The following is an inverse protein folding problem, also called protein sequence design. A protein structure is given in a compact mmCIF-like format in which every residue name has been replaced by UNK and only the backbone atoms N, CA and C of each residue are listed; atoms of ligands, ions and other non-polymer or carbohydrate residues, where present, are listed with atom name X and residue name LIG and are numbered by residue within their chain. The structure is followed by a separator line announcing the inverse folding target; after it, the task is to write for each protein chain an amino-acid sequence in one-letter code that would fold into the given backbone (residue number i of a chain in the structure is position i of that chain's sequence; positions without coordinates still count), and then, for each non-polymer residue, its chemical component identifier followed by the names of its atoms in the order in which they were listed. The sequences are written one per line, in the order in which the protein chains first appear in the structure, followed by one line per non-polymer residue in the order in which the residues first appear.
data_IF_815014364424
#
_entry.id   IF_815014364424
#
_cell.length_a   1.000
_cell.length_b   1.000
_cell.length_c   1.000
_cell.angle_alpha   90.00
_cell.angle_beta   90.00
_cell.angle_gamma   90.00
#
_symmetry.space_group_name_H-M   'P 1'
#
loop_
_entity.id
_entity.type
_entity.pdbx_description
1 polymer ?
#
# COMPACT_ATOMS: atom_id res chain seq x y z
N UNK A 1 68.00 48.55 -54.68
CA UNK A 1 68.34 50.19 -53.54
C UNK A 1 67.63 50.87 -53.21
N UNK A 2 68.19 51.87 -52.55
CA UNK A 2 67.27 53.07 -51.92
C UNK A 2 66.01 53.33 -52.20
N UNK A 3 64.74 53.21 -50.91
CA UNK A 3 64.51 54.55 -50.27
C UNK A 3 63.75 55.29 -50.97
N UNK A 4 62.15 55.98 -50.77
CA UNK A 4 61.34 56.97 -50.68
C UNK A 4 60.03 57.18 -49.97
N UNK A 5 60.28 57.64 -48.80
CA UNK A 5 59.41 57.97 -47.98
C UNK A 5 58.34 59.43 -49.03
N UNK A 6 57.15 59.61 -48.90
CA UNK A 6 56.47 60.90 -48.44
C UNK A 6 54.69 60.42 -47.77
N UNK A 7 54.94 61.88 -47.04
CA UNK A 7 53.12 61.89 -46.49
C UNK A 7 52.19 62.07 -47.25
N UNK A 8 50.84 61.25 -46.84
CA UNK A 8 49.50 62.09 -47.23
C UNK A 8 48.51 61.86 -46.27
N UNK A 9 47.80 61.86 -45.70
CA UNK A 9 46.11 61.90 -45.59
C UNK A 9 45.94 61.23 -44.17
N UNK A 10 45.52 62.42 -42.96
CA UNK A 10 44.54 61.96 -42.18
C UNK A 10 43.01 61.67 -42.52
N UNK A 11 42.46 60.64 -41.94
CA UNK A 11 40.92 60.52 -42.07
C UNK A 11 40.62 59.59 -40.49
N UNK A 12 39.57 60.17 -39.62
CA UNK A 12 39.71 59.51 -38.17
C UNK A 12 38.60 58.41 -38.30
N UNK A 13 39.60 57.05 -37.84
CA UNK A 13 38.90 55.65 -37.80
C UNK A 13 37.64 55.99 -36.34
N UNK A 14 36.35 56.11 -36.96
CA UNK A 14 34.84 55.87 -36.06
C UNK A 14 35.36 55.33 -34.89
N UNK A 15 35.61 55.15 -33.55
CA UNK A 15 35.52 53.94 -32.74
C UNK A 15 33.92 53.50 -32.97
N UNK A 16 33.63 51.95 -33.05
CA UNK A 16 32.32 51.57 -32.76
C UNK A 16 32.04 51.84 -30.95
N UNK A 17 30.76 52.52 -30.82
CA UNK A 17 30.31 51.94 -29.54
C UNK A 17 29.96 50.92 -29.32
N UNK A 18 30.25 49.96 -28.51
CA UNK A 18 29.57 49.02 -28.07
C UNK A 18 29.02 48.81 -26.90
N UNK A 19 28.34 49.84 -26.62
CA UNK A 19 27.58 49.69 -25.27
C UNK A 19 26.20 48.45 -26.04
N UNK A 20 26.70 47.34 -26.32
CA UNK A 20 25.84 46.28 -26.13
C UNK A 20 25.94 45.12 -25.02
N UNK A 21 25.78 45.38 -23.76
CA UNK A 21 25.30 44.49 -22.44
C UNK A 21 24.08 45.71 -21.66
N UNK A 22 23.50 44.34 -21.55
CA UNK A 22 22.03 45.16 -20.74
C UNK A 22 21.09 46.28 -21.11
N UNK A 23 20.32 45.63 -22.17
CA UNK A 23 18.96 45.95 -22.41
C UNK A 23 18.61 44.20 -22.16
N UNK A 24 18.39 44.38 -20.90
CA UNK A 24 17.26 43.15 -20.61
C UNK A 24 15.79 43.44 -20.82
N UNK A 25 15.24 43.77 -21.92
CA UNK A 25 14.12 43.77 -22.42
C UNK A 25 12.77 43.85 -21.53
N UNK A 26 12.15 45.13 -21.60
CA UNK A 26 10.97 45.27 -20.21
C UNK A 26 10.18 43.22 -20.43
N UNK A 27 10.10 43.12 -21.90
CA UNK A 27 9.17 41.93 -22.02
C UNK A 27 9.84 40.70 -21.73
N UNK A 28 11.37 40.45 -21.24
CA UNK A 28 11.70 39.53 -20.98
C UNK A 28 11.39 39.44 -19.43
N UNK A 29 11.33 40.27 -18.87
CA UNK A 29 11.03 40.58 -17.17
C UNK A 29 9.49 40.33 -17.31
N UNK A 30 8.46 40.65 -18.31
CA UNK A 30 7.52 40.29 -18.23
C UNK A 30 7.27 39.20 -18.27
N UNK A 31 7.83 38.13 -19.88
CA UNK A 31 7.60 37.18 -19.78
C UNK A 31 8.22 35.82 -18.84
N UNK A 32 9.34 36.71 -18.01
CA UNK A 32 9.94 36.10 -16.68
C UNK A 32 8.96 36.04 -15.51
N UNK A 33 8.45 36.98 -15.23
CA UNK A 33 7.38 37.28 -14.19
C UNK A 33 6.26 36.83 -14.69
N UNK A 34 5.60 36.62 -15.88
CA UNK A 34 4.14 35.18 -16.43
C UNK A 34 4.51 33.89 -15.81
N UNK A 35 6.07 33.28 -16.10
CA UNK A 35 6.24 32.56 -16.39
C UNK A 35 6.53 31.82 -14.82
N UNK A 36 6.72 32.43 -13.62
CA UNK A 36 7.25 32.13 -12.28
C UNK A 36 5.98 32.59 -11.42
N UNK A 37 4.86 33.36 -11.96
CA UNK A 37 3.68 33.45 -11.64
C UNK A 37 2.73 32.25 -12.02
N UNK A 38 3.09 31.46 -13.30
CA UNK A 38 2.27 30.33 -13.49
C UNK A 38 2.52 29.55 -12.55
N UNK A 39 4.11 29.24 -12.39
CA UNK A 39 4.93 27.45 -11.93
C UNK A 39 4.51 28.23 -10.28
N UNK A 40 4.31 29.34 -10.07
CA UNK A 40 3.92 29.61 -8.37
C UNK A 40 1.85 29.10 -7.91
N UNK A 41 1.60 29.34 -8.95
CA UNK A 41 0.52 29.19 -8.97
C UNK A 41 -0.29 27.74 -8.83
N UNK A 42 0.34 26.91 -10.18
CA UNK A 42 0.29 25.32 -10.37
C UNK A 42 1.38 24.82 -9.37
N UNK A 43 2.46 25.31 -8.55
CA UNK A 43 2.83 24.48 -6.63
C UNK A 43 1.91 24.69 -6.25
N UNK A 44 0.68 25.92 -5.97
CA UNK A 44 -0.28 26.38 -4.94
C UNK A 44 -1.11 25.30 -5.47
N UNK A 45 -1.79 24.79 -6.02
CA UNK A 45 -2.64 24.28 -6.35
C UNK A 45 -2.32 22.58 -6.45
N UNK A 46 -1.38 22.37 -6.35
CA UNK A 46 -1.06 20.67 -6.14
C UNK A 46 -0.54 20.81 -4.30
N UNK A 47 -0.33 21.43 -3.91
CA UNK A 47 -0.31 21.19 -2.07
C UNK A 47 -1.13 20.80 -1.94
N UNK A 48 -2.09 20.35 -2.09
CA UNK A 48 -3.40 19.94 -1.46
C UNK A 48 -3.22 18.36 -1.37
N UNK A 49 -2.95 18.30 -2.71
CA UNK A 49 -2.99 16.27 -3.27
C UNK A 49 -1.39 15.85 -2.96
N UNK A 50 -0.21 17.05 -2.77
CA UNK A 50 1.09 16.43 -2.21
C UNK A 50 0.93 16.07 -0.21
N UNK A 51 -0.24 17.31 -0.13
CA UNK A 51 -0.75 16.78 1.98
C UNK A 51 -0.88 15.69 2.20
N UNK A 52 -2.19 14.99 0.92
CA UNK A 52 -2.46 14.04 0.77
C UNK A 52 -1.61 13.04 0.97
N UNK A 53 -1.05 12.83 0.15
CA UNK A 53 0.11 12.00 -0.44
C UNK A 53 0.91 11.86 0.27
N UNK A 54 1.68 12.58 1.01
CA UNK A 54 2.75 12.77 2.20
C UNK A 54 1.96 12.43 3.45
N UNK A 55 0.87 12.78 3.85
CA UNK A 55 0.10 12.18 5.28
C UNK A 55 -0.20 10.76 4.90
N UNK A 56 -0.51 10.11 3.65
CA UNK A 56 -0.68 8.65 3.70
C UNK A 56 0.57 8.15 3.76
N UNK A 57 1.56 8.63 2.78
CA UNK A 57 2.61 8.00 3.14
C UNK A 57 3.73 7.66 4.56
N UNK A 58 3.35 8.73 5.14
CA UNK A 58 3.91 8.90 6.81
C UNK A 58 3.23 7.83 7.58
N UNK A 59 1.39 7.69 7.61
CA UNK A 59 0.88 6.59 8.06
C UNK A 59 1.29 5.39 7.58
N UNK A 60 1.08 4.84 6.55
CA UNK A 60 1.49 3.69 5.68
C UNK A 60 2.65 3.44 5.88
N UNK A 61 3.62 4.33 6.33
CA UNK A 61 5.02 4.02 7.20
C UNK A 61 5.06 3.86 8.03
N UNK A 62 4.20 4.08 9.09
CA UNK A 62 3.90 3.55 10.76
C UNK A 62 2.85 2.35 10.81
N UNK A 63 2.26 2.33 10.09
CA UNK A 63 1.47 1.05 10.24
C UNK A 63 2.41 -0.43 9.79
N UNK A 64 3.53 -0.01 8.85
CA UNK A 64 4.95 -1.19 8.53
C UNK A 64 5.69 -1.00 9.31
N UNK A 65 5.63 -0.49 10.64
CA UNK A 65 6.37 -0.36 12.03
C UNK A 65 6.08 -1.42 12.83
N UNK A 66 4.63 -0.78 13.05
CA UNK A 66 3.59 -1.77 13.69
C UNK A 66 3.50 -3.34 13.90
N UNK A 67 3.42 -3.13 12.10
CA UNK A 67 2.89 -4.95 11.65
C UNK A 67 4.01 -5.76 12.00
N UNK A 68 5.84 -5.01 12.12
CA UNK A 68 6.63 -5.78 12.30
C UNK A 68 6.95 -6.03 13.50
N UNK A 69 7.15 -5.04 14.43
CA UNK A 69 7.06 -4.68 15.69
C UNK A 69 6.58 -5.33 16.72
N UNK A 70 4.90 -5.51 15.95
CA UNK A 70 3.97 -6.05 17.41
C UNK A 70 4.13 -7.39 17.36
N UNK A 71 4.30 -8.30 16.56
CA UNK A 71 4.98 -10.04 16.52
C UNK A 71 6.26 -10.39 17.01
N UNK A 72 7.44 -9.31 17.03
CA UNK A 72 8.63 -9.50 17.51
C UNK A 72 8.22 -8.89 18.99
N UNK A 73 7.33 -8.09 19.57
CA UNK A 73 7.39 -7.88 20.84
C UNK A 73 6.97 -8.84 21.62
N UNK A 74 6.04 -9.23 21.24
CA UNK A 74 4.99 -10.71 21.48
C UNK A 74 5.82 -12.11 21.63
N UNK A 75 6.48 -12.08 20.51
CA UNK A 75 7.30 -13.52 20.23
C UNK A 75 8.29 -12.64 21.92
N UNK A 76 8.94 -11.86 21.73
CA UNK A 76 9.96 -11.66 22.73
C UNK A 76 9.82 -11.94 24.25
N UNK A 77 8.38 -11.19 24.54
CA UNK A 77 7.76 -11.26 26.04
C UNK A 77 7.26 -12.51 26.36
N UNK A 78 6.22 -13.05 25.53
CA UNK A 78 5.66 -14.50 25.83
C UNK A 78 6.40 -15.52 25.61
N UNK A 79 7.70 -15.45 24.72
CA UNK A 79 8.12 -16.90 24.21
C UNK A 79 7.18 -17.76 23.19
N UNK A 80 6.06 -17.39 23.32
CA UNK A 80 5.22 -18.31 22.70
C UNK A 80 4.28 -17.97 21.37
N UNK A 81 5.06 -19.15 20.28
CA UNK A 81 4.68 -18.59 18.93
C UNK A 81 3.36 -19.03 18.75
N UNK A 82 2.52 -19.18 19.52
CA UNK A 82 1.15 -19.72 18.90
C UNK A 82 0.76 -18.05 19.66
N UNK A 83 0.68 -17.17 20.83
CA UNK A 83 0.75 -16.09 20.94
C UNK A 83 0.97 -15.05 19.99
N UNK A 84 2.27 -15.12 18.90
CA UNK A 84 2.50 -14.38 18.25
C UNK A 84 1.40 -14.60 17.00
N UNK A 85 0.88 -15.86 16.70
CA UNK A 85 0.08 -15.76 15.67
C UNK A 85 -1.15 -15.71 15.88
N UNK A 86 -2.17 -15.38 17.60
CA UNK A 86 -2.60 -14.72 17.60
C UNK A 86 -2.83 -13.48 17.41
N UNK A 87 -1.80 -12.86 17.43
CA UNK A 87 -1.57 -11.28 17.50
C UNK A 87 -1.74 -10.95 15.89
N UNK A 88 -1.13 -11.43 15.28
CA UNK A 88 -1.17 -11.09 13.97
C UNK A 88 -2.84 -11.60 13.32
N UNK A 89 -2.97 -12.62 14.02
CA UNK A 89 -4.87 -12.61 13.82
C UNK A 89 -5.67 -11.65 13.65
N UNK A 90 -5.36 -11.28 14.99
CA UNK A 90 -5.82 -9.63 15.71
C UNK A 90 -5.66 -8.29 15.12
N UNK A 91 -4.22 -8.83 14.98
CA UNK A 91 -4.01 -7.43 13.68
C UNK A 91 -5.01 -6.90 12.13
N UNK A 92 -5.07 -8.28 11.67
CA UNK A 92 -5.63 -8.72 10.72
C UNK A 92 -7.18 -8.85 10.31
N UNK A 93 -7.78 -8.83 11.72
CA UNK A 93 -9.42 -9.21 11.65
C UNK A 93 -10.24 -7.85 11.23
N UNK A 94 -9.04 -6.46 11.55
CA UNK A 94 -10.26 -5.50 11.46
C UNK A 94 -9.82 -4.62 10.02
N UNK A 95 -8.82 -5.81 9.01
CA UNK A 95 -9.09 -5.45 7.69
C UNK A 95 -10.79 -5.33 7.22
N UNK A 96 -11.14 -6.63 7.21
CA UNK A 96 -11.75 -7.00 7.41
C UNK A 96 -13.52 -6.43 7.64
N UNK A 97 -13.34 -5.99 8.93
CA UNK A 97 -14.33 -5.18 9.68
C UNK A 97 -14.19 -3.64 8.87
N UNK A 98 -13.37 -3.44 8.81
CA UNK A 98 -13.00 -1.96 8.50
C UNK A 98 -13.63 -1.86 6.79
N UNK A 99 -13.20 -2.68 6.10
CA UNK A 99 -13.36 -2.97 4.34
C UNK A 99 -15.13 -3.17 4.38
N UNK A 100 -15.97 -3.54 5.62
CA UNK A 100 -17.06 -3.33 5.34
C UNK A 100 -18.19 -2.98 6.00
N UNK A 101 -17.15 -1.76 6.83
CA UNK A 101 -18.24 -0.82 7.59
C UNK A 101 -17.45 0.75 7.18
N UNK A 102 -16.16 0.82 6.83
CA UNK A 102 -15.37 2.08 6.82
C UNK A 102 -15.77 2.46 5.82
N UNK A 103 -16.66 2.41 4.93
CA UNK A 103 -17.04 3.34 3.31
C UNK A 103 -18.44 4.26 3.59
N UNK A 104 -19.44 3.18 4.11
CA UNK A 104 -20.46 3.83 4.82
C UNK A 104 -20.12 4.74 6.29
N UNK A 105 -19.18 4.64 7.22
CA UNK A 105 -19.43 5.51 8.02
C UNK A 105 -18.22 6.86 7.61
N UNK A 106 -17.59 6.75 7.04
CA UNK A 106 -16.52 7.78 5.96
C UNK A 106 -17.35 8.38 5.25
N UNK A 107 -18.40 7.91 4.57
CA UNK A 107 -19.54 8.81 3.42
C UNK A 107 -20.32 9.18 4.51
N UNK A 108 -20.80 9.41 5.76
CA UNK A 108 -21.51 10.13 6.85
C UNK A 108 -20.64 11.35 7.24
N UNK A 109 -19.56 11.33 7.47
CA UNK A 109 -18.47 12.29 8.45
C UNK A 109 -17.84 12.81 7.50
N UNK A 110 -17.73 12.66 6.20
CA UNK A 110 -17.14 13.33 5.12
C UNK A 110 -15.42 12.56 4.96
N UNK A 111 -14.95 12.80 4.04
CA UNK A 111 -13.42 12.16 3.64
C UNK A 111 -12.80 12.64 4.83
N UNK A 112 -12.68 14.12 4.79
CA UNK A 112 -11.04 14.22 4.85
C UNK A 112 -11.11 14.67 6.74
N UNK A 113 -12.51 14.59 7.00
CA UNK A 113 -12.93 15.21 8.80
C UNK A 113 -12.37 13.04 9.11
N UNK A 114 -13.00 12.23 8.42
CA UNK A 114 -12.97 10.54 9.12
C UNK A 114 -11.27 10.26 8.90
N UNK A 115 -10.43 11.06 7.46
CA UNK A 115 -8.99 10.68 7.40
C UNK A 115 -8.30 11.15 8.88
N UNK A 116 -8.36 12.14 9.11
CA UNK A 116 -8.05 12.91 10.41
C UNK A 116 -8.21 12.11 11.62
N UNK A 117 -9.60 12.00 12.17
CA UNK A 117 -10.16 11.56 13.08
C UNK A 117 -9.63 10.15 13.42
N UNK A 118 -9.53 9.22 12.28
CA UNK A 118 -8.85 8.01 11.92
C UNK A 118 -7.28 8.42 12.40
N UNK A 119 -6.54 9.15 11.75
CA UNK A 119 -4.95 9.16 12.01
C UNK A 119 -4.82 9.44 13.40
N UNK A 120 -5.45 10.48 14.37
CA UNK A 120 -5.31 10.99 15.44
C UNK A 120 -5.31 9.76 16.74
N UNK A 121 -6.91 8.68 15.92
CA UNK A 121 -7.07 7.59 16.84
C UNK A 121 -6.19 6.70 17.08
N UNK A 122 -5.97 6.19 15.85
CA UNK A 122 -4.91 5.08 15.84
C UNK A 122 -3.83 5.55 16.21
N UNK A 123 -3.30 6.91 16.13
CA UNK A 123 -1.91 7.33 16.86
C UNK A 123 -1.91 7.51 18.31
N UNK A 124 -3.08 7.35 18.82
CA UNK A 124 -3.31 7.70 20.53
C UNK A 124 -3.37 6.00 20.99
N UNK A 125 -4.40 5.38 20.07
CA UNK A 125 -4.45 3.67 20.23
C UNK A 125 -2.98 3.42 20.28
N UNK A 126 -2.39 3.04 18.91
CA UNK A 126 -0.79 2.57 19.12
C UNK A 126 0.12 3.41 20.00
N UNK A 127 -0.03 4.69 20.20
CA UNK A 127 0.95 5.45 21.86
C UNK A 127 0.42 4.66 23.24
N UNK A 128 -0.64 4.17 23.40
CA UNK A 128 -1.56 3.32 24.45
C UNK A 128 -0.60 2.24 24.57
N UNK A 129 0.04 1.36 23.78
CA UNK A 129 0.88 0.55 24.05
C UNK A 129 2.02 0.78 24.78
N UNK A 130 3.40 1.21 24.51
CA UNK A 130 4.14 1.10 24.98
C UNK A 130 3.59 2.18 27.18
N UNK A 131 2.96 3.23 26.75
CA UNK A 131 2.35 3.84 27.43
C UNK A 131 2.03 3.13 28.86
N UNK A 132 0.84 1.69 28.71
CA UNK A 132 0.59 0.96 29.62
C UNK A 132 1.42 -0.06 30.00
N UNK A 133 2.54 -0.49 28.75
CA UNK A 133 3.73 -1.13 29.25
C UNK A 133 4.72 -0.61 30.19
N UNK A 134 4.73 0.68 30.38
CA UNK A 134 5.62 1.27 31.01
C UNK A 134 5.00 1.98 32.28
N UNK A 135 3.67 1.65 32.56
CA UNK A 135 3.16 2.37 33.83
C UNK A 135 2.57 1.36 34.83
N UNK A 136 1.79 0.49 34.24
CA UNK A 136 1.00 -0.44 34.90
C UNK A 136 0.75 -2.12 34.00
N UNK A 137 2.02 -2.58 33.09
CA UNK A 137 2.24 -3.16 32.55
C UNK A 137 1.25 -3.22 31.76
N UNK A 138 1.80 -4.01 30.31
CA UNK A 138 0.76 -4.61 29.17
C UNK A 138 0.27 -5.85 29.12
N UNK A 139 -0.58 -6.64 30.17
CA UNK A 139 -1.09 -7.93 29.87
C UNK A 139 -1.21 -8.32 27.74
N UNK A 140 -1.76 -9.07 28.14
CA UNK A 140 -1.55 -9.91 26.23
C UNK A 140 -3.04 -9.24 26.01
N UNK A 141 -3.91 -9.74 26.49
CA UNK A 141 -5.15 -9.02 26.67
C UNK A 141 -5.26 -7.90 25.76
N UNK A 142 -4.98 -6.86 26.64
CA UNK A 142 -4.48 -5.40 26.59
C UNK A 142 -4.27 -4.89 25.25
N UNK A 143 -2.95 -5.63 24.81
CA UNK A 143 -2.04 -5.56 23.34
C UNK A 143 -3.31 -6.15 22.32
N UNK A 144 -3.92 -7.16 22.15
CA UNK A 144 -5.01 -7.89 21.46
C UNK A 144 -5.87 -6.75 21.28
N UNK A 145 -6.33 -6.21 22.60
CA UNK A 145 -7.41 -5.23 22.05
C UNK A 145 -6.87 -3.89 21.69
N UNK A 146 -5.87 -3.07 21.73
CA UNK A 146 -5.46 -1.96 20.99
C UNK A 146 -4.97 -2.33 19.79
N UNK A 147 -4.38 -3.55 19.37
CA UNK A 147 -4.06 -3.54 17.99
C UNK A 147 -4.98 -4.09 17.41
N UNK A 148 -6.05 -4.89 17.95
CA UNK A 148 -7.28 -4.65 17.12
C UNK A 148 -8.16 -3.44 17.03
N UNK A 149 -8.23 -2.69 17.73
CA UNK A 149 -8.71 -1.04 17.54
C UNK A 149 -8.01 -0.04 17.36
N UNK A 150 -6.91 -0.25 16.89
CA UNK A 150 -5.83 0.79 15.74
C UNK A 150 -6.17 0.14 14.52
N UNK A 151 -6.30 -1.21 14.51
CA UNK A 151 -6.93 -1.26 12.62
C UNK A 151 -8.00 -1.04 12.18
N UNK A 152 -8.79 -1.39 13.62
CA UNK A 152 -10.68 -0.81 13.29
C UNK A 152 -10.75 0.50 12.71
N UNK A 153 -9.84 1.72 13.59
CA UNK A 153 -9.59 3.05 12.90
C UNK A 153 -9.09 3.26 12.03
N UNK A 154 -7.71 2.78 11.69
CA UNK A 154 -7.03 3.25 10.45
C UNK A 154 -7.68 2.75 9.30
N UNK A 155 -8.30 1.49 9.11
CA UNK A 155 -9.25 1.14 7.61
C UNK A 155 -9.56 2.05 7.05
N UNK A 156 -10.96 2.69 7.91
CA UNK A 156 -11.59 3.67 6.78
C UNK A 156 -11.14 4.63 6.91
N UNK A 157 -9.81 5.01 7.22
CA UNK A 157 -9.40 6.63 7.40
C UNK A 157 -8.21 5.83 6.14
N UNK A 158 -7.96 5.39 5.77
CA UNK A 158 -7.69 4.96 4.33
C UNK A 158 -7.77 4.56 3.22
N UNK A 159 -9.68 4.10 3.51
CA UNK A 159 -10.62 4.13 2.48
C UNK A 159 -10.73 5.77 1.95
N UNK A 160 -10.91 6.67 3.71
CA UNK A 160 -10.85 7.97 2.56
C UNK A 160 -9.81 8.78 2.15
N UNK A 161 -8.48 8.57 2.52
CA UNK A 161 -7.02 9.16 1.68
C UNK A 161 -7.35 8.84 0.43
N UNK A 162 -8.03 7.83 0.50
CA UNK A 162 -8.10 7.22 -1.50
C UNK A 162 -8.99 7.57 -1.92
N UNK A 163 -10.17 7.95 -1.21
CA UNK A 163 -11.29 8.31 -2.17
C UNK A 163 -11.20 9.63 -2.42
N UNK A 164 -10.37 10.32 -1.45
CA UNK A 164 -10.05 12.07 -1.55
C UNK A 164 -8.93 12.40 -3.05
N UNK A 165 -8.24 11.04 -3.48
CA UNK A 165 -7.26 11.49 -4.52
C UNK A 165 -7.75 12.05 -5.96
N UNK A 166 -9.10 11.53 -6.41
CA UNK A 166 -9.50 12.28 -7.60
C UNK A 166 -9.71 13.82 -7.57
N UNK A 167 -10.08 14.01 -6.50
CA UNK A 167 -10.49 15.32 -6.41
C UNK A 167 -9.75 16.41 -6.28
N UNK A 168 -8.30 15.58 -5.52
CA UNK A 168 -7.59 16.75 -5.39
C UNK A 168 -6.15 16.59 -6.70
N UNK A 169 -6.62 15.43 -7.49
CA UNK A 169 -6.17 15.44 -8.87
C UNK A 169 -6.77 16.20 -9.59
N UNK A 170 -7.59 16.46 -10.15
CA UNK A 170 -8.58 17.92 -10.72
C UNK A 170 -8.33 19.15 -10.08
N UNK A 171 -8.23 19.27 -8.87
CA UNK A 171 -8.30 20.64 -8.37
C UNK A 171 -6.65 20.92 -8.32
N UNK A 172 -5.41 19.90 -8.62
CA UNK A 172 -4.08 19.95 -8.90
C UNK A 172 -3.84 20.20 -10.44
N UNK A 173 -4.82 20.03 -11.37
CA UNK A 173 -5.08 19.71 -12.72
C UNK A 173 -4.14 18.77 -13.02
N UNK A 174 -4.05 17.64 -12.54
CA UNK A 174 -3.60 16.21 -12.92
C UNK A 174 -3.92 15.11 -13.11
N UNK A 175 -3.51 14.65 -14.27
CA UNK A 175 -4.07 13.05 -14.92
C UNK A 175 -4.60 12.06 -13.93
N UNK A 176 -5.82 11.67 -13.44
CA UNK A 176 -6.12 10.73 -12.64
C UNK A 176 -4.77 9.77 -12.44
N UNK A 177 -4.78 9.34 -13.64
CA UNK A 177 -3.83 8.35 -13.68
C UNK A 177 -2.42 8.26 -13.07
N UNK A 178 -1.81 9.88 -13.24
CA UNK A 178 -0.88 10.45 -12.87
C UNK A 178 -0.66 10.03 -11.24
N UNK A 179 -2.18 11.00 -10.81
CA UNK A 179 -2.05 10.62 -9.18
C UNK A 179 -2.07 9.51 -8.84
N UNK A 180 -2.84 8.21 -8.92
CA UNK A 180 -3.40 7.16 -9.03
C UNK A 180 -2.04 6.47 -9.14
N UNK A 181 -0.82 6.35 -9.78
CA UNK A 181 0.35 6.00 -9.87
C UNK A 181 1.47 6.60 -8.85
N UNK A 182 1.75 7.95 -8.23
CA UNK A 182 2.10 8.56 -7.53
C UNK A 182 1.96 7.84 -6.45
N UNK A 183 0.59 7.99 -5.88
CA UNK A 183 -0.37 7.10 -4.96
C UNK A 183 0.70 5.88 -4.41
N UNK A 184 -0.12 4.98 -5.79
CA UNK A 184 1.19 3.64 -5.67
C UNK A 184 2.46 3.44 -5.49
N UNK A 185 3.18 4.12 -5.68
CA UNK A 185 4.83 4.35 -5.47
C UNK A 185 4.67 5.05 -4.43
N UNK A 186 4.40 6.16 -3.46
CA UNK A 186 4.02 6.01 -2.27
C UNK A 186 3.91 5.28 -1.26
N UNK A 187 2.58 4.23 -1.56
CA UNK A 187 2.52 3.24 -0.56
C UNK A 187 3.29 2.17 -0.29
N UNK A 188 3.73 1.78 -1.69
CA UNK A 188 5.24 0.99 -1.91
C UNK A 188 6.06 1.17 -1.38
N UNK A 189 6.75 2.26 -1.39
CA UNK A 189 7.99 3.24 -0.58
C UNK A 189 7.80 3.68 0.62
N UNK A 190 6.49 3.78 1.80
CA UNK A 190 6.51 4.05 2.90
C UNK A 190 6.21 2.29 2.94
N UNK A 191 5.51 1.39 2.89
CA UNK A 191 5.88 0.22 3.26
C UNK A 191 7.63 -0.42 3.71
N UNK A 192 7.90 0.11 2.71
CA UNK A 192 9.87 -0.27 2.40
C UNK A 192 10.53 0.50 3.43
N UNK A 193 10.17 1.91 3.63
CA UNK A 193 10.90 2.79 4.70
C UNK A 193 10.49 2.34 5.55
N UNK A 194 9.16 2.22 6.38
CA UNK A 194 8.79 1.48 7.48
C UNK A 194 9.36 0.35 7.94
N UNK A 195 9.62 -0.67 6.92
CA UNK A 195 9.98 -1.49 7.35
C UNK A 195 11.36 -1.41 7.47
N UNK A 196 12.03 -0.92 6.89
CA UNK A 196 13.61 -0.09 7.41
C UNK A 196 13.97 0.44 8.84
N UNK A 197 12.69 1.78 8.35
CA UNK A 197 12.76 2.19 9.80
C UNK A 197 12.36 1.15 11.39
N UNK A 198 11.18 0.49 11.31
CA UNK A 198 10.81 -1.06 12.46
C UNK A 198 12.32 -1.61 12.71
N UNK A 199 12.75 -2.30 11.39
CA UNK A 199 14.26 -2.43 11.52
C UNK A 199 15.46 -1.91 12.49
N UNK A 200 15.85 -0.83 12.01
CA UNK A 200 16.35 0.10 12.95
C UNK A 200 16.01 0.62 14.39
N UNK A 201 14.68 1.16 14.51
CA UNK A 201 13.58 1.29 15.49
C UNK A 201 14.36 0.10 16.59
N UNK A 202 14.02 -0.97 16.18
CA UNK A 202 13.83 -2.40 16.92
C UNK A 202 15.17 -2.08 17.91
N UNK A 203 16.10 -2.22 17.00
CA UNK A 203 17.54 -2.89 17.24
C UNK A 203 18.17 -1.30 18.64
N UNK A 204 17.69 0.17 18.18
CA UNK A 204 18.09 0.97 19.10
C UNK A 204 17.01 1.26 20.29
N UNK A 205 15.69 1.60 20.00
CA UNK A 205 15.02 2.10 21.18
C UNK A 205 14.46 0.63 21.72
N UNK A 206 14.34 -0.84 21.11
CA UNK A 206 13.31 -1.79 21.82
C UNK A 206 12.64 -1.45 20.72
N UNK A 207 11.37 -3.02 21.13
CA UNK A 207 9.91 -3.10 20.39
C UNK A 207 9.50 -2.01 20.71
N UNK A 208 9.03 -2.04 21.85
CA UNK A 208 7.88 -1.17 22.55
C UNK A 208 8.15 -0.01 22.07
N UNK A 209 9.41 0.84 22.59
CA UNK A 209 9.53 2.08 21.70
C UNK A 209 9.31 2.82 20.61
N UNK A 210 9.74 1.82 19.30
CA UNK A 210 9.35 1.92 17.78
C UNK A 210 7.85 1.79 17.86
N UNK A 211 6.98 1.47 18.32
CA UNK A 211 5.36 1.99 18.21
C UNK A 211 5.06 3.90 19.02
N UNK A 212 6.23 4.26 19.16
CA UNK A 212 5.76 5.60 19.61
C UNK A 212 6.41 6.53 18.32
N UNK A 213 7.27 5.73 17.49
CA UNK A 213 7.41 6.42 15.77
C UNK A 213 6.23 6.22 15.24
N UNK A 214 5.87 5.46 15.02
CA UNK A 214 4.19 4.97 14.52
C UNK A 214 3.30 6.22 15.03
N UNK A 215 3.14 6.15 16.15
CA UNK A 215 2.29 6.97 16.94
C UNK A 215 2.73 8.77 16.38
N UNK A 216 3.55 9.15 16.57
CA UNK A 216 4.33 10.62 15.57
C UNK A 216 4.03 10.73 14.09
N UNK A 217 3.84 9.14 13.27
CA UNK A 217 3.85 9.08 12.02
C UNK A 217 2.43 9.55 11.89
N UNK A 218 1.50 8.97 12.44
CA UNK A 218 0.20 9.18 12.51
C UNK A 218 -0.55 10.48 13.02
N UNK A 219 0.27 10.98 13.81
CA UNK A 219 0.03 12.31 14.47
C UNK A 219 0.30 14.05 13.49
N UNK A 220 1.90 13.68 12.99
CA UNK A 220 2.34 14.35 11.67
C UNK A 220 1.58 14.18 10.54
N UNK A 221 0.59 12.91 10.09
CA UNK A 221 -0.16 12.57 8.77
C UNK A 221 -1.72 13.59 8.91
N UNK A 222 -2.15 13.62 10.60
CA UNK A 222 -3.23 13.56 10.77
C UNK A 222 -3.24 15.42 10.97
N UNK A 223 -1.67 16.25 11.60
CA UNK A 223 -1.15 17.39 10.95
C UNK A 223 -1.61 17.79 9.49
N UNK A 224 -0.82 17.33 8.71
CA UNK A 224 -0.62 17.34 7.00
C UNK A 224 -1.98 17.19 6.67
N UNK A 225 -2.96 16.32 6.60
CA UNK A 225 -4.09 16.67 6.23
C UNK A 225 -5.26 18.10 6.62
N UNK A 226 -5.05 17.98 7.83
CA UNK A 226 -5.33 19.27 8.54
C UNK A 226 -5.10 20.51 8.35
N UNK A 227 -3.84 20.50 7.75
CA UNK A 227 -3.27 22.11 7.11
C UNK A 227 -3.38 21.93 5.56
N UNK A 228 -3.42 20.98 4.94
CA UNK A 228 -3.04 21.15 3.51
C UNK A 228 -4.59 20.73 2.72
N UNK A 229 -5.28 19.48 3.28
CA UNK A 229 -6.49 19.40 2.48
C UNK A 229 -7.79 20.10 2.99
N UNK A 230 -8.51 21.06 2.01
CA UNK A 230 -9.01 21.89 1.88
C UNK A 230 -10.09 21.39 2.53
N UNK A 231 -11.34 21.97 3.40
CA UNK A 231 -12.65 21.83 3.77
C UNK A 231 -13.82 21.83 3.30
N UNK A 232 -13.83 22.52 2.10
CA UNK A 232 -14.83 22.44 1.12
C UNK A 232 -15.15 21.66 0.05
N UNK A 233 -13.93 20.59 0.37
CA UNK A 233 -14.51 19.15 -0.97
C UNK A 233 -15.61 18.33 0.11
N UNK A 234 -15.82 18.26 1.62
CA UNK A 234 -17.00 17.83 2.13
C UNK A 234 -17.77 18.41 2.35
N UNK A 235 -18.37 19.19 0.94
CA UNK A 235 -19.66 20.29 1.16
C UNK A 235 -20.42 20.12 -0.55
N UNK A 236 -19.25 19.25 -1.33
CA UNK A 236 -19.60 18.98 -2.79
C UNK A 236 -20.04 17.57 -2.91
N UNK A 237 -19.89 17.01 -2.52
CA UNK A 237 -19.70 15.36 -2.35
C UNK A 237 -21.03 14.33 -2.73
N UNK A 238 -21.83 15.44 -3.35
CA UNK A 238 -23.24 14.68 -3.51
C UNK A 238 -23.29 13.87 -5.14
N UNK A 239 -21.70 14.96 -6.15
CA UNK A 239 -22.15 14.44 -7.23
C UNK A 239 -20.59 14.12 -8.09
N UNK A 240 -19.69 13.65 -7.72
CA UNK A 240 -18.53 13.08 -8.47
C UNK A 240 -18.67 11.37 -8.03
N UNK A 241 -19.55 10.77 -7.40
CA UNK A 241 -20.50 9.07 -8.44
C UNK A 241 -20.74 9.49 -10.00
N UNK A 242 -20.11 9.27 -10.83
CA UNK A 242 -20.59 9.15 -11.85
C UNK A 242 -22.30 9.19 -12.07
N UNK A 243 -22.89 10.05 -12.76
CA UNK A 243 -24.79 10.05 -12.95
C UNK A 243 -24.96 8.53 -13.92
N UNK A 244 -24.29 7.83 -14.70
CA UNK A 244 -24.06 6.49 -14.34
C UNK A 244 -24.03 5.39 -13.51
N UNK A 245 -23.62 5.77 -12.23
CA UNK A 245 -23.95 4.94 -10.94
C UNK A 245 -25.64 5.08 -10.65
N UNK A 246 -26.49 4.62 -11.74
CA UNK A 246 -27.62 4.36 -11.78
C UNK A 246 -28.26 4.81 -10.06
N UNK A 247 -29.16 5.32 -9.93
CA UNK A 247 -30.24 5.97 -9.55
C UNK A 247 -31.15 4.55 -9.92
N UNK A 248 -31.22 3.33 -9.46
CA UNK A 248 -32.72 2.34 -9.42
C UNK A 248 -34.25 3.14 -9.67
N UNK A 249 -34.65 3.18 -10.62
CA UNK A 249 -36.08 3.91 -10.78
C UNK A 249 -36.85 3.07 -9.69
N UNK A 250 -36.39 2.41 -8.45
CA UNK A 250 -37.39 1.68 -7.68
C UNK A 250 -36.64 1.71 -6.64
N UNK A 251 -35.92 2.62 -6.49
CA UNK A 251 -35.70 2.88 -5.09
C UNK A 251 -36.72 4.06 -4.51
N UNK A 252 -37.07 3.36 -3.37
CA UNK A 252 -38.76 4.00 -2.70
C UNK A 252 -38.01 4.95 -1.82
N UNK A 253 -38.63 5.93 -1.54
CA UNK A 253 -37.93 7.18 -0.86
C UNK A 253 -37.93 6.74 0.53
N UNK A 254 -37.60 6.35 1.53
CA UNK A 254 -37.62 5.66 2.84
C UNK A 254 -36.25 4.50 3.65
N UNK A 255 -35.91 3.62 2.42
CA UNK A 255 -35.24 2.59 3.08
C UNK A 255 -33.71 3.25 3.57
N UNK A 256 -32.89 2.25 4.74
CA UNK A 256 -31.84 3.03 5.37
C UNK A 256 -30.63 2.64 4.71
N UNK A 257 -29.75 3.48 4.53
CA UNK A 257 -28.58 3.55 3.38
C UNK A 257 -27.95 1.91 3.91
N UNK A 258 -27.59 1.24 5.03
CA UNK A 258 -27.10 0.09 5.41
C UNK A 258 -27.72 -0.98 5.10
N UNK A 259 -29.12 -1.02 4.85
CA UNK A 259 -29.91 -2.58 4.75
C UNK A 259 -29.62 -2.45 3.40
N UNK A 260 -29.55 -1.61 2.55
CA UNK A 260 -28.54 -1.58 1.02
C UNK A 260 -27.53 -2.52 1.01
N UNK A 261 -26.46 -1.85 1.37
CA UNK A 261 -25.33 -2.52 1.67
C UNK A 261 -25.14 -3.63 2.15
N UNK A 262 -25.84 -4.14 3.00
CA UNK A 262 -25.50 -5.60 3.01
C UNK A 262 -26.17 -6.10 2.33
N UNK A 263 -27.27 -6.00 1.59
CA UNK A 263 -27.73 -7.03 -0.21
C UNK A 263 -27.14 -6.56 -1.44
N UNK A 264 -26.29 -5.68 -1.36
CA UNK A 264 -25.47 -5.32 -2.49
C UNK A 264 -23.93 -6.40 -2.23
N UNK A 265 -23.51 -6.69 -1.04
CA UNK A 265 -22.70 -7.03 -0.54
C UNK A 265 -22.93 -8.68 -0.76
N UNK A 266 -24.13 -8.91 -0.30
CA UNK A 266 -24.61 -9.91 -0.65
C UNK A 266 -24.82 -10.52 -1.98
N UNK A 267 -24.79 -9.55 -2.74
CA UNK A 267 -25.48 -9.85 -4.30
C UNK A 267 -24.21 -9.98 -4.58
N UNK A 268 -23.23 -9.35 -4.37
CA UNK A 268 -22.14 -9.64 -5.03
C UNK A 268 -21.15 -10.18 -4.71
N UNK A 269 -21.22 -11.40 -3.46
CA UNK A 269 -20.65 -12.92 -3.32
C UNK A 269 -21.36 -13.78 -3.77
N UNK A 270 -23.01 -13.28 -3.77
CA UNK A 270 -23.32 -14.52 -4.98
C UNK A 270 -22.80 -14.55 -6.32
N UNK A 271 -22.62 -13.52 -7.15
CA UNK A 271 -21.96 -13.04 -8.37
C UNK A 271 -20.58 -13.69 -8.79
N UNK A 272 -20.06 -13.60 -6.90
CA UNK A 272 -18.42 -14.36 -7.35
C UNK A 272 -18.75 -15.86 -7.11
N UNK A 273 -19.85 -16.34 -6.48
CA UNK A 273 -19.90 -17.56 -6.25
C UNK A 273 -20.17 -18.70 -7.50
N UNK A 274 -20.81 -18.06 -8.38
CA UNK A 274 -21.36 -17.89 -9.73
C UNK A 274 -20.77 -18.18 -10.59
N UNK A 275 -19.81 -17.45 -10.77
CA UNK A 275 -18.75 -17.18 -11.66
C UNK A 275 -17.43 -17.96 -11.61
N UNK A 276 -17.64 -19.67 -12.31
CA UNK A 276 -16.47 -20.31 -11.78
C UNK A 276 -14.98 -19.96 -11.78
N UNK A 277 -14.71 -19.35 -13.09
CA UNK A 277 -13.43 -18.48 -13.12
C UNK A 277 -12.82 -17.54 -11.57
N UNK A 278 -13.93 -16.40 -11.61
CA UNK A 278 -13.52 -15.52 -10.80
C UNK A 278 -13.69 -16.02 -9.10
N UNK A 279 -14.48 -17.17 -9.14
CA UNK A 279 -14.66 -18.14 -7.69
C UNK A 279 -13.52 -18.89 -7.92
N UNK A 280 -12.80 -19.27 -8.52
CA UNK A 280 -11.79 -19.93 -8.45
C UNK A 280 -10.44 -19.44 -8.29
N UNK A 281 -10.55 -18.30 -8.90
CA UNK A 281 -9.75 -16.88 -8.72
C UNK A 281 -9.06 -16.97 -7.56
N UNK A 282 -10.52 -16.19 -6.72
CA UNK A 282 -10.94 -15.45 -5.28
C UNK A 282 -10.47 -16.85 -4.30
N UNK A 283 -10.60 -18.38 -4.19
CA UNK A 283 -10.51 -19.09 -3.67
C UNK A 283 -8.78 -19.51 -3.28
N UNK A 284 -8.33 -19.53 -4.56
CA UNK A 284 -7.00 -19.38 -5.01
C UNK A 284 -5.87 -18.36 -3.89
N UNK A 285 -6.60 -16.86 -4.32
CA UNK A 285 -6.30 -15.97 -3.88
C UNK A 285 -6.11 -15.55 -1.91
N UNK A 286 -7.58 -16.21 -1.54
CA UNK A 286 -7.85 -16.56 -0.12
C UNK A 286 -6.66 -17.28 0.53
N UNK A 287 -6.53 -18.17 -0.27
CA UNK A 287 -5.44 -19.59 0.18
C UNK A 287 -4.11 -18.91 -0.01
N UNK A 288 -3.86 -18.05 -0.77
CA UNK A 288 -2.45 -17.74 -1.03
C UNK A 288 -2.26 -16.51 0.51
N UNK A 289 -3.37 -15.73 0.49
CA UNK A 289 -3.27 -14.33 2.01
C UNK A 289 -3.34 -15.40 3.02
N UNK A 290 -3.73 -16.29 3.26
CA UNK A 290 -3.24 -17.11 4.35
C UNK A 290 -2.09 -17.48 4.72
N UNK A 291 -1.48 -18.11 3.67
CA UNK A 291 -0.36 -18.26 3.83
C UNK A 291 1.08 -17.00 4.12
N UNK A 292 0.64 -16.07 3.32
CA UNK A 292 1.36 -14.62 3.38
C UNK A 292 1.40 -14.40 4.73
N UNK A 293 -0.38 -14.20 5.09
CA UNK A 293 -0.20 -13.57 6.50
C UNK A 293 0.42 -14.69 7.61
N UNK A 294 0.31 -15.82 7.28
CA UNK A 294 1.09 -16.23 8.61
C UNK A 294 2.78 -16.69 8.11
N UNK A 295 2.96 -16.46 7.05
CA UNK A 295 4.04 -15.89 6.71
C UNK A 295 5.00 -14.52 7.87
N UNK A 296 4.08 -13.52 7.36
CA UNK A 296 4.47 -12.13 7.76
C UNK A 296 4.52 -12.11 9.49
N UNK A 297 3.14 -12.80 10.09
CA UNK A 297 2.73 -12.71 11.09
C UNK A 297 3.66 -13.60 12.16
N UNK A 298 4.05 -14.81 11.82
CA UNK A 298 4.63 -15.82 12.97
C UNK A 298 5.73 -16.36 12.45
N UNK A 299 5.82 -16.97 11.09
CA UNK A 299 6.40 -17.65 10.54
C UNK A 299 8.20 -17.09 10.23
N UNK A 300 7.79 -15.62 9.53
CA UNK A 300 9.14 -14.90 9.05
C UNK A 300 9.77 -14.88 10.33
N UNK A 301 8.97 -13.61 11.76
CA UNK A 301 9.78 -13.56 13.16
C UNK A 301 10.54 -14.36 13.37
N UNK A 302 9.87 -15.48 13.40
CA UNK A 302 10.58 -17.26 14.16
C UNK A 302 11.75 -17.24 13.52
N UNK A 303 11.85 -17.43 12.36
CA UNK A 303 13.15 -17.31 11.29
C UNK A 303 14.03 -16.84 12.03
N UNK A 304 13.55 -15.32 11.44
CA UNK A 304 14.78 -13.92 11.54
C UNK A 304 15.11 -14.12 13.13
N UNK A 305 14.82 -14.63 14.30
CA UNK A 305 15.30 -15.04 15.59
C UNK A 305 16.13 -15.83 15.62
N UNK A 306 16.21 -16.78 14.51
CA UNK A 306 17.55 -18.10 14.10
C UNK A 306 18.73 -17.09 13.67
N UNK A 307 18.93 -15.90 12.88
CA UNK A 307 19.49 -15.21 12.33
C UNK A 307 19.93 -13.99 13.26
N UNK A 308 18.85 -13.05 13.83
CA UNK A 308 19.45 -11.81 14.44
C UNK A 308 18.59 -12.30 15.72
N UNK A 309 19.15 -12.63 17.11
CA UNK A 309 18.29 -12.98 18.23
C UNK A 309 17.43 -11.11 18.47
N UNK A 310 17.69 -10.57 18.30
CA UNK A 310 16.94 -8.90 18.58
C UNK A 310 15.57 -8.86 17.15
N UNK A 311 15.60 -9.21 16.77
CA UNK A 311 14.44 -9.29 15.51
C UNK A 311 14.98 -8.47 13.91
N UNK A 312 16.30 -7.98 13.75
CA UNK A 312 16.36 -7.24 12.92
C UNK A 312 16.38 -7.84 11.50
N UNK A 313 16.92 -9.35 11.57
CA UNK A 313 16.62 -9.70 10.22
C UNK A 313 15.28 -10.19 9.47
N UNK A 314 13.97 -9.57 10.32
CA UNK A 314 12.85 -9.61 10.40
C UNK A 314 12.21 -8.52 9.47
N UNK A 315 12.92 -7.62 9.99
CA UNK A 315 12.79 -5.79 9.04
C UNK A 315 13.26 -5.76 7.56
N UNK A 316 14.68 -6.87 7.85
CA UNK A 316 15.44 -6.85 6.32
C UNK A 316 14.89 -7.60 5.28
N UNK A 317 14.54 -8.68 5.93
CA UNK A 317 13.30 -9.32 4.99
C UNK A 317 12.36 -8.73 4.75
N UNK A 318 11.44 -7.99 5.13
CA UNK A 318 10.19 -7.44 4.88
C UNK A 318 10.87 -5.88 4.30
N UNK A 319 11.96 -5.54 4.19
CA UNK A 319 12.68 -4.40 3.70
C UNK A 319 13.29 -4.84 2.39
N UNK A 320 13.48 -5.78 1.98
CA UNK A 320 13.95 -6.46 0.86
C UNK A 320 12.91 -6.56 0.14
N UNK A 321 11.76 -7.75 0.80
CA UNK A 321 10.77 -8.26 0.20
C UNK A 321 10.07 -6.76 -0.62
N UNK A 322 9.83 -5.77 0.16
CA UNK A 322 8.97 -4.27 -0.04
C UNK A 322 9.67 -3.94 -1.41
N UNK A 323 11.27 -3.57 -1.57
CA UNK A 323 11.96 -2.82 -2.37
C UNK A 323 12.14 -4.12 -3.95
N UNK A 324 11.79 -5.19 -3.91
CA UNK A 324 11.29 -6.29 -4.91
C UNK A 324 10.20 -5.82 -5.35
N UNK A 325 9.33 -5.83 -5.02
CA UNK A 325 7.71 -5.58 -4.95
C UNK A 325 7.41 -3.85 -5.57
N UNK A 326 8.43 -3.24 -5.00
CA UNK A 326 8.09 -1.83 -6.00
C UNK A 326 8.91 -2.25 -7.17
N UNK A 327 10.11 -2.47 -7.40
CA UNK A 327 11.13 -2.91 -8.76
C UNK A 327 9.95 -3.99 -9.75
N UNK A 328 9.46 -5.08 -8.74
CA UNK A 328 8.37 -6.16 -10.14
C UNK A 328 6.94 -4.52 -10.40
N UNK A 329 6.70 -4.41 -9.54
CA UNK A 329 5.20 -3.53 -10.10
C UNK A 329 5.64 -2.50 -11.27
N UNK A 330 7.03 -1.70 -11.19
CA UNK A 330 7.79 -0.96 -12.22
C UNK A 330 8.30 -1.81 -13.31
N UNK A 331 8.35 -3.06 -13.56
CA UNK A 331 8.37 -3.62 -14.36
C UNK A 331 7.82 -4.51 -15.24
N UNK A 332 6.35 -4.55 -14.34
CA UNK A 332 5.12 -5.05 -14.92
C UNK A 332 4.69 -4.01 -15.50
N UNK A 333 4.43 -2.70 -15.76
CA UNK A 333 4.52 -1.23 -16.21
C UNK A 333 4.89 -1.35 -17.29
N UNK A 334 6.07 -1.34 -17.75
CA UNK A 334 6.88 -1.66 -18.84
C UNK A 334 6.76 -2.82 -19.41
N UNK A 335 6.86 -4.10 -19.00
CA UNK A 335 6.65 -4.89 -20.39
C UNK A 335 5.28 -6.17 -19.60
N UNK A 336 5.01 -6.01 -18.61
CA UNK A 336 3.65 -7.24 -18.37
C UNK A 336 2.42 -6.43 -19.25
N UNK A 337 2.20 -5.70 -20.24
CA UNK A 337 1.34 -5.36 -20.88
C UNK A 337 1.15 -6.05 -22.19
N UNK A 338 2.90 -7.02 -22.64
CA UNK A 338 3.27 -7.60 -23.29
C UNK A 338 3.31 -8.98 -23.09
N UNK A 339 2.87 -9.78 -22.16
CA UNK A 339 3.28 -10.77 -21.31
C UNK A 339 1.42 -11.88 -21.29
N UNK A 340 1.79 -13.21 -21.57
CA UNK A 340 0.59 -13.65 -21.74
C UNK A 340 -0.15 -13.57 -20.25
N UNK A 341 -1.24 -13.53 -20.18
CA UNK A 341 -1.75 -13.00 -18.62
C UNK A 341 -1.65 -14.24 -17.47
N UNK A 342 -2.21 -15.47 -18.30
CA UNK A 342 -2.44 -16.57 -16.73
C UNK A 342 -1.12 -16.89 -16.67
N UNK A 343 -0.49 -17.31 -18.03
CA UNK A 343 1.46 -17.93 -17.52
C UNK A 343 1.95 -16.91 -16.22
N UNK A 344 1.93 -15.89 -16.70
CA UNK A 344 2.26 -14.23 -15.71
C UNK A 344 1.78 -14.71 -14.28
N UNK A 345 0.47 -14.91 -14.44
CA UNK A 345 0.32 -14.94 -13.09
C UNK A 345 0.35 -15.81 -11.97
N UNK A 346 0.69 -17.13 -12.87
CA UNK A 346 1.14 -18.51 -12.48
C UNK A 346 2.75 -18.15 -11.96
N UNK A 347 3.37 -18.28 -12.67
CA UNK A 347 4.96 -17.69 -12.46
C UNK A 347 5.19 -16.45 -11.57
N UNK A 348 4.54 -15.59 -11.19
CA UNK A 348 4.67 -14.56 -10.41
C UNK A 348 4.27 -14.76 -8.94
N UNK A 349 2.89 -15.92 -9.07
CA UNK A 349 2.33 -16.45 -7.73
C UNK A 349 3.40 -17.35 -7.11
N UNK A 350 4.04 -18.47 -8.05
CA UNK A 350 4.74 -19.63 -8.22
C UNK A 350 5.88 -19.34 -7.27
N UNK A 351 6.44 -18.34 -7.69
CA UNK A 351 8.10 -17.25 -7.46
C UNK A 351 7.61 -16.94 -6.17
N UNK A 352 6.47 -15.87 -6.09
CA UNK A 352 6.37 -15.39 -4.51
C UNK A 352 6.33 -16.10 -3.41
N UNK A 353 5.60 -17.34 -3.77
CA UNK A 353 5.08 -17.82 -2.75
C UNK A 353 6.26 -19.07 -2.07
N UNK A 354 6.21 -20.25 -2.74
CA UNK A 354 6.95 -21.04 -2.53
C UNK A 354 8.77 -21.22 -2.09
N UNK A 355 9.31 -20.46 -3.00
CA UNK A 355 10.75 -19.89 -2.67
C UNK A 355 11.15 -19.95 -1.85
N UNK A 356 10.71 -18.84 -0.75
CA UNK A 356 11.23 -18.41 0.20
C UNK A 356 10.80 -19.23 1.05
N UNK A 357 9.99 -20.18 1.40
CA UNK A 357 9.82 -20.84 2.30
C UNK A 357 10.70 -22.40 1.95
N UNK A 358 10.65 -22.72 0.92
CA UNK A 358 11.98 -23.57 0.58
C UNK A 358 13.25 -23.36 1.05
N UNK A 359 13.48 -21.32 0.73
CA UNK A 359 14.92 -21.32 1.21
C UNK A 359 15.12 -21.26 2.60
N UNK A 360 13.89 -20.44 3.44
CA UNK A 360 14.68 -20.89 4.81
C UNK A 360 14.52 -22.20 5.19
N UNK A 361 14.00 -23.41 4.31
CA UNK A 361 14.10 -24.76 5.32
C UNK A 361 15.01 -25.37 4.90
N UNK A 362 15.62 -24.93 3.75
CA UNK A 362 16.98 -25.64 3.12
C UNK A 362 18.25 -25.41 3.97
N UNK A 363 18.19 -24.21 4.99
CA UNK A 363 19.27 -24.29 6.19
C UNK A 363 20.28 -23.37 5.10
N UNK A 364 20.53 -22.90 3.82
CA UNK A 364 21.75 -22.42 2.84
C UNK A 364 21.80 -21.08 3.97
N UNK A 365 23.35 -20.50 2.66
CA UNK A 365 23.34 -19.28 3.95
C UNK A 365 22.67 -18.05 3.50
N UNK A 366 22.46 -17.21 4.57
CA UNK A 366 21.74 -16.05 4.94
C UNK A 366 21.41 -15.15 3.66
N UNK A 367 22.38 -14.53 3.01
CA UNK A 367 22.45 -14.22 1.86
C UNK A 367 21.57 -14.74 0.83
N UNK A 368 21.45 -16.16 0.88
CA UNK A 368 21.10 -16.85 -0.02
C UNK A 368 19.49 -16.65 -0.46
N UNK A 369 18.90 -16.71 1.20
CA UNK A 369 17.85 -16.76 1.61
C UNK A 369 16.92 -14.98 1.07
N UNK A 370 17.84 -14.13 1.66
CA UNK A 370 18.14 -12.71 1.34
C UNK A 370 17.09 -12.67 0.00
N UNK A 371 18.19 -13.10 -0.96
CA UNK A 371 17.95 -12.73 -2.47
C UNK A 371 16.85 -13.39 -3.26
N UNK A 372 16.48 -14.58 -2.15
CA UNK A 372 15.12 -15.29 -2.83
C UNK A 372 13.80 -14.15 -2.59
N UNK A 373 14.20 -13.87 -1.35
CA UNK A 373 12.81 -13.17 -0.42
C UNK A 373 12.43 -11.51 -1.65
N UNK A 374 13.94 -11.15 -1.59
CA UNK A 374 13.96 -9.97 -2.27
C UNK A 374 13.16 -10.31 -3.97
N UNK A 375 13.54 -11.43 -4.54
CA UNK A 375 13.19 -11.56 -6.15
C UNK A 375 11.65 -12.51 -5.99
N UNK A 376 11.30 -12.81 -4.81
CA UNK A 376 9.43 -13.19 -4.57
C UNK A 376 9.09 -11.56 -3.89
N UNK A 377 9.62 -10.87 -3.71
CA UNK A 377 8.66 -9.48 -3.65
C UNK A 377 8.71 -9.05 -5.46
N UNK A 378 9.61 -8.92 -5.93
CA UNK A 378 9.66 -8.71 -7.29
C UNK A 378 8.91 -9.37 -7.97
N UNK A 379 7.93 -10.62 -7.77
CA UNK A 379 7.12 -11.68 -7.69
C UNK A 379 5.76 -10.94 -7.82
N UNK A 380 5.62 -11.25 -6.49
CA UNK A 380 4.61 -10.22 -5.77
C UNK A 380 4.21 -8.96 -6.08
N UNK A 381 4.80 -8.19 -6.41
CA UNK A 381 4.78 -6.90 -6.99
C UNK A 381 3.72 -6.83 -8.57
N UNK A 382 3.86 -7.73 -9.41
CA UNK A 382 3.43 -7.77 -10.57
C UNK A 382 2.17 -8.26 -10.15
N UNK A 383 2.07 -8.89 -9.48
CA UNK A 383 0.65 -9.48 -8.93
C UNK A 383 -0.11 -8.73 -8.83
N UNK A 384 -0.96 -7.56 -8.29
CA UNK A 384 -1.71 -6.86 -8.01
C UNK A 384 -1.63 -5.97 -8.96
N UNK A 385 -1.02 -5.43 -10.31
CA UNK A 385 -1.43 -4.31 -10.71
C UNK A 385 -2.53 -5.45 -12.45
N UNK A 386 -1.74 -6.62 -12.25
CA UNK A 386 -2.14 -7.87 -13.49
C UNK A 386 -3.94 -8.09 -13.19
N UNK A 387 -3.66 -8.34 -11.75
CA UNK A 387 -5.17 -8.29 -11.08
C UNK A 387 -6.34 -7.29 -11.20
N UNK A 388 -5.75 -6.56 -11.17
CA UNK A 388 -6.29 -4.99 -11.13
C UNK A 388 -6.85 -5.16 -12.64
N UNK A 389 -5.57 -5.28 -13.52
CA UNK A 389 -6.15 -5.17 -15.20
C UNK A 389 -7.12 -6.43 -15.40
N UNK A 390 -7.31 -7.19 -14.96
CA UNK A 390 -7.95 -8.30 -15.59
C UNK A 390 -9.38 -8.51 -14.92
N UNK A 391 -9.60 -7.31 -13.58
CA UNK A 391 -10.79 -7.53 -13.41
C UNK A 391 -11.45 -6.23 -13.48
N UNK A 392 -10.48 -4.97 -13.67
CA UNK A 392 -11.59 -3.65 -14.60
C UNK A 392 -11.73 -4.06 -15.51
N UNK A 393 -11.44 -4.99 -16.72
CA UNK A 393 -11.73 -4.88 -18.30
C UNK A 393 -12.84 -5.94 -18.23
N UNK A 394 -13.28 -6.82 -17.10
CA UNK A 394 -14.34 -8.02 -17.05
C UNK A 394 -15.49 -7.59 -15.96
N UNK A 395 -15.34 -6.67 -15.42
CA UNK A 395 -16.34 -6.58 -14.06
C UNK A 395 -17.28 -4.95 -14.89
N UNK A 396 -18.42 -5.16 -15.61
CA UNK A 396 -19.07 -3.84 -15.74
C UNK A 396 -18.90 -2.18 -14.90
N UNK A 397 -18.74 -1.69 -15.33
CA UNK A 397 -18.70 0.02 -14.84
C UNK A 397 -19.66 0.00 -13.72
N UNK A 398 -21.04 -0.31 -13.66
CA UNK A 398 -22.13 0.02 -12.64
C UNK A 398 -21.77 -1.13 -11.38
N UNK A 399 -20.96 -2.30 -11.74
CA UNK A 399 -20.91 -2.75 -10.94
C UNK A 399 -19.27 -3.39 -9.65
N UNK A 400 -18.42 -1.88 -10.28
CA UNK A 400 -16.69 -2.03 -9.90
C UNK A 400 -17.09 -2.26 -8.96
N UNK A 401 -17.68 -1.40 -7.98
CA UNK A 401 -17.20 -0.19 -6.58
C UNK A 401 -17.95 -1.35 -5.46
N UNK A 402 -19.22 -2.92 -5.97
CA UNK A 402 -19.59 -3.31 -5.23
C UNK A 402 -18.73 -5.14 -5.26
N UNK A 403 -18.69 -5.11 -6.65
CA UNK A 403 -17.87 -6.52 -6.74
C UNK A 403 -16.16 -6.35 -6.40
N UNK A 404 -15.34 -5.44 -6.48
CA UNK A 404 -14.51 -5.17 -5.62
C UNK A 404 -14.29 -4.55 -4.34
N UNK A 405 -15.30 -4.50 -3.41
CA UNK A 405 -15.33 -4.12 -2.18
C UNK A 405 -15.64 -5.72 -1.62
N UNK A 406 -17.21 -6.57 -2.25
CA UNK A 406 -16.64 -8.08 -1.90
C UNK A 406 -15.69 -8.84 -1.89
N UNK A 407 -14.85 -8.70 -3.14
CA UNK A 407 -13.54 -9.34 -3.44
C UNK A 407 -12.25 -9.12 -2.32
N UNK A 408 -12.27 -7.82 -1.96
CA UNK A 408 -11.12 -7.52 -0.79
C UNK A 408 -11.43 -8.19 0.05
N UNK A 409 -12.73 -7.89 0.71
CA UNK A 409 -13.54 -8.47 2.32
C UNK A 409 -13.24 -10.08 1.76
N UNK A 410 -13.48 -10.46 1.04
CA UNK A 410 -13.60 -12.22 0.81
C UNK A 410 -12.27 -12.64 1.17
N UNK A 411 -11.02 -12.00 0.17
CA UNK A 411 -9.47 -12.60 -0.18
C UNK A 411 -8.82 -12.11 1.08
N UNK A 412 -9.19 -11.26 1.99
CA UNK A 412 -8.86 -10.72 3.50
C UNK A 412 -9.18 -11.49 4.80
N UNK A 413 -10.63 -12.42 4.08
CA UNK A 413 -11.01 -13.39 5.27
C UNK A 413 -10.11 -14.78 5.56
N UNK A 414 -8.98 -14.67 4.83
CA UNK A 414 -7.94 -15.86 4.98
C UNK A 414 -6.82 -15.43 5.65
N UNK A 415 -6.61 -14.39 6.16
CA UNK A 415 -5.72 -13.70 6.63
C UNK A 415 -5.37 -14.05 8.27
N UNK A 416 -6.86 -13.60 9.02
CA UNK A 416 -6.76 -14.05 10.20
C UNK A 416 -6.56 -15.69 10.48
N UNK A 417 -7.21 -16.47 10.14
CA UNK A 417 -7.15 -17.98 10.01
C UNK A 417 -5.18 -18.33 9.61
N UNK A 418 -4.93 -17.57 8.65
CA UNK A 418 -3.32 -17.76 8.29
C UNK A 418 -2.56 -17.83 9.66
N UNK A 419 -2.82 -16.33 9.78
CA UNK A 419 -1.86 -15.96 11.13
C UNK A 419 -2.02 -16.79 12.65
N UNK A 420 -3.21 -17.54 12.83
CA UNK A 420 -3.87 -18.40 13.90
C UNK A 420 -2.87 -19.98 13.36
N UNK A 421 -3.69 -20.86 11.96
CA UNK A 421 -3.18 -21.63 11.94
C UNK A 421 -1.80 -22.00 11.71
N UNK A 422 -1.06 -20.81 11.03
CA UNK A 422 0.65 -20.71 11.23
C UNK A 422 0.94 -20.73 12.21
N UNK A 423 0.43 -20.00 13.51
CA UNK A 423 1.00 -20.32 14.74
C UNK A 423 1.05 -21.30 15.12
N UNK A 424 0.21 -22.04 15.34
CA UNK A 424 -0.68 -23.66 15.61
C UNK A 424 0.00 -24.26 15.26
N UNK A 425 0.39 -24.45 13.74
CA UNK A 425 1.46 -25.68 13.00
C UNK A 425 2.62 -25.83 13.36
N UNK A 426 3.45 -24.09 13.68
CA UNK A 426 4.60 -23.84 14.18
C UNK A 426 4.99 -24.05 15.56
N UNK A 427 4.05 -24.45 16.58
CA UNK A 427 4.16 -24.26 17.90
C UNK A 427 3.95 -25.78 18.38
N UNK A 428 3.44 -27.04 17.11
CA UNK A 428 3.05 -28.30 17.58
C UNK A 428 4.11 -29.13 16.45
N UNK A 429 4.32 -28.38 15.35
CA UNK A 429 5.19 -29.18 14.25
C UNK A 429 6.87 -28.54 14.12
N UNK A 430 7.14 -27.51 14.76
CA UNK A 430 8.32 -26.71 14.67
C UNK A 430 8.48 -26.14 13.42
N UNK A 431 9.82 -25.21 13.18
CA UNK A 431 9.72 -24.44 12.10
C UNK A 431 9.96 -25.47 10.83
N UNK A 432 10.75 -26.43 10.55
CA UNK A 432 11.18 -26.83 9.13
C UNK A 432 9.87 -27.62 8.80
N UNK A 433 9.43 -28.31 9.45
CA UNK A 433 8.01 -29.00 9.10
C UNK A 433 7.07 -28.22 8.66
N UNK A 434 6.98 -27.06 9.04
CA UNK A 434 6.09 -25.79 8.56
C UNK A 434 6.08 -25.12 7.43
N UNK A 435 7.38 -25.05 7.36
CA UNK A 435 8.10 -24.80 6.10
C UNK A 435 8.19 -25.07 4.96
N UNK A 436 8.39 -26.49 5.13
CA UNK A 436 7.73 -27.47 3.84
C UNK A 436 6.72 -27.30 3.85
N UNK A 437 5.45 -27.93 4.61
CA UNK A 437 4.00 -27.75 4.49
C UNK A 437 3.57 -26.81 3.94
N UNK A 438 3.89 -25.02 4.45
CA UNK A 438 3.59 -24.60 3.45
C UNK A 438 3.88 -24.06 2.25
N UNK A 439 5.51 -24.35 1.69
CA UNK A 439 6.09 -24.56 0.48
C UNK A 439 5.23 -25.34 -0.31
N UNK A 440 4.94 -26.73 0.06
CA UNK A 440 4.35 -27.31 -0.84
C UNK A 440 2.71 -27.20 -1.13
N UNK A 441 1.89 -26.86 -0.29
CA UNK A 441 0.67 -26.32 -0.47
C UNK A 441 0.57 -25.00 -0.84
N UNK A 442 1.41 -24.07 -0.67
CA UNK A 442 1.62 -22.57 -1.45
C UNK A 442 1.49 -23.09 -3.25
N UNK A 443 2.21 -24.08 -3.21
CA UNK A 443 2.77 -24.64 -4.62
C UNK A 443 1.72 -25.25 -5.26
N UNK A 444 1.11 -26.15 -4.85
CA UNK A 444 -0.05 -26.62 -5.08
C UNK A 444 -1.08 -25.61 -5.37
N UNK A 445 -1.28 -25.25 -4.81
CA UNK A 445 -2.31 -24.14 -4.88
C UNK A 445 -2.33 -23.07 -6.01
N UNK A 446 -0.47 -22.59 -5.87
CA UNK A 446 -1.09 -21.55 -7.13
C UNK A 446 -0.59 -22.60 -8.40
N UNK A 447 -0.38 -24.14 -8.75
CA UNK A 447 -0.18 -24.45 -9.60
C UNK A 447 -1.63 -25.06 -10.77
N UNK A 448 -2.69 -24.54 -9.66
CA UNK A 448 -3.83 -24.96 -9.66
C UNK A 448 -4.44 -23.98 -10.82
N UNK A 449 -4.44 -22.86 -11.33
CA UNK A 449 -4.57 -22.55 -12.85
C UNK A 449 -4.07 -22.83 -13.70
N UNK A 450 -2.86 -24.00 -13.42
CA UNK A 450 -2.89 -24.85 -15.00
C UNK A 450 -3.35 -25.75 -15.63
N UNK A 451 -4.16 -26.59 -14.66
CA UNK A 451 -4.61 -27.48 -14.98
C UNK A 451 -6.25 -27.70 -14.91
N UNK A 452 -7.23 -26.28 -14.29
CA UNK A 452 -8.13 -26.57 -14.13
C UNK A 452 -8.54 -25.62 -15.57
N UNK A 453 -9.96 -26.23 -15.95
CA UNK A 453 -10.70 -25.41 -17.48
C UNK A 453 -11.31 -24.63 -17.76
N UNK A 454 -11.76 -24.07 -16.29
CA UNK A 454 -12.16 -22.66 -16.28
C UNK A 454 -11.01 -21.61 -16.18
N UNK A 455 -9.49 -22.45 -15.84
CA UNK A 455 -8.65 -20.74 -15.92
C UNK A 455 -8.14 -20.57 -17.21
N UNK A 456 -8.47 -21.49 -18.82
CA UNK A 456 -8.47 -20.81 -19.94
C UNK A 456 -9.31 -19.84 -20.27
N UNK A 457 -10.49 -19.30 -19.73
CA UNK A 457 -11.05 -18.12 -20.27
C UNK A 457 -10.32 -17.30 -19.66
N UNK A 458 -9.56 -16.65 -19.19
CA UNK A 458 -8.46 -15.64 -18.32
C UNK A 458 -7.96 -15.07 -19.61
N UNK A 459 -8.05 -16.21 -20.62
CA UNK A 459 -7.00 -16.20 -21.77
C UNK A 459 -8.32 -15.06 -23.11
N UNK A 460 -9.31 -15.08 -22.77
CA UNK A 460 -10.01 -15.17 -24.04
C UNK A 460 -10.47 -13.26 -23.13
N UNK A 461 -10.61 -12.65 -24.45
CA UNK A 461 -11.52 -11.70 -24.27
C UNK A 461 -12.82 -11.61 -23.84
N UNK A 462 -13.32 -10.72 -22.85
CA UNK A 462 -14.69 -10.03 -22.60
C UNK A 462 -15.49 -9.91 -24.15
N UNK A 463 -16.69 -11.07 -24.08
CA UNK A 463 -17.02 -11.03 -25.31
C UNK A 463 -18.54 -10.29 -24.81
#
# INVERSE_FOLDING_TARGET
MTTGARRAGRTPLRRPNSTRATAFSARDAVHARTATTSASETARLRLPLLGLLAGQGLSLAGNAITMIVVPLYVLADTGSVLATGVAGAFATVPVIVGGALGGVLVDRVGFRRAAITADVASGVTVLAIPVLAATVGLPFWALLALVFLSGVLDTPGNTAKTSLLPDLAERGRLALGRASSAQSAISRTAAMTGAALAALSVVWLGPLNSLVLDSITFAVSAALLAVFVPHRLDAGTTTHADPAAHADPAAQPGQPAVAGYWRELGDGIRFLARTPVIRNLVLMIVITNCFDAAGMSVIFPVFARTISPDGAAFGIMVALFSFGALAGAALFGWVGQRLPRRGTLVVCFLLAGAPPYIAMAAGGPVWATFLVIGLAGLSAGSINPLLSTVLYERIPRTLRARVLGALTAGVSAGMPVGSFVGGLALSQAGLLPTLLAVAGLYALVTLAPLVGRSWRALDRPAG
#
